data_IF_746176863448
#
_entry.id   IF_746176863448
#
_cell.length_a   1.000
_cell.length_b   1.000
_cell.length_c   1.000
_cell.angle_alpha   90.00
_cell.angle_beta   90.00
_cell.angle_gamma   90.00
#
_symmetry.space_group_name_H-M   'P 1'
#
loop_
_entity.id
_entity.type
_entity.pdbx_description
1 polymer ?
#
# COMPACT_ATOMS: atom_id res chain seq x y z
N UNK A 1 -13.39 8.44 20.60
CA UNK A 1 -12.44 7.56 21.00
C UNK A 1 -11.80 8.11 22.04
N UNK A 2 -11.26 7.63 23.23
CA UNK A 2 -10.81 8.42 24.83
C UNK A 2 -9.68 8.12 24.33
N UNK A 3 -8.67 9.26 25.19
CA UNK A 3 -7.49 9.78 25.05
C UNK A 3 -6.64 8.14 25.39
N UNK A 4 -7.18 7.41 27.02
CA UNK A 4 -6.75 6.05 27.13
C UNK A 4 -6.34 5.64 26.48
N UNK A 5 -7.10 4.98 25.18
CA UNK A 5 -7.22 4.25 24.04
C UNK A 5 -6.12 4.59 22.58
N UNK A 6 -5.76 6.10 22.81
CA UNK A 6 -4.49 6.33 22.16
C UNK A 6 -3.01 6.50 22.28
N UNK A 7 -3.29 6.62 24.28
CA UNK A 7 -2.24 6.50 24.48
C UNK A 7 -1.81 5.20 25.07
N UNK A 8 -3.00 4.06 25.20
CA UNK A 8 -2.38 2.62 24.76
C UNK A 8 -2.16 2.07 23.79
N UNK A 9 -3.03 2.49 22.61
CA UNK A 9 -2.38 1.66 21.22
C UNK A 9 -0.88 2.41 21.01
N UNK A 10 -0.47 3.83 21.66
CA UNK A 10 0.16 4.19 20.83
C UNK A 10 1.61 3.81 21.83
N UNK A 11 1.57 2.83 23.23
CA UNK A 11 2.29 2.26 24.16
C UNK A 11 2.69 1.08 22.92
N UNK A 12 1.67 0.48 22.38
CA UNK A 12 1.71 -0.81 21.86
C UNK A 12 2.61 -0.98 19.95
N UNK A 13 2.55 -0.03 19.64
CA UNK A 13 2.84 0.36 18.11
C UNK A 13 4.07 -0.26 17.95
N UNK A 14 5.07 0.22 19.21
CA UNK A 14 6.24 -0.56 19.04
C UNK A 14 6.56 -2.07 18.75
N UNK A 15 5.89 -2.70 19.97
CA UNK A 15 5.69 -4.15 19.92
C UNK A 15 4.90 -4.54 18.25
N UNK A 16 4.25 -4.07 18.09
CA UNK A 16 3.12 -4.29 16.78
C UNK A 16 4.18 -3.85 15.67
N UNK A 17 4.62 -3.07 15.30
CA UNK A 17 5.83 -3.02 14.11
C UNK A 17 7.32 -4.32 14.29
N UNK A 18 6.92 -4.92 15.75
CA UNK A 18 8.12 -5.87 15.79
C UNK A 18 7.30 -7.59 15.85
N UNK A 19 5.97 -7.17 15.13
CA UNK A 19 5.20 -8.42 15.64
C UNK A 19 5.06 -9.03 16.56
N UNK A 20 5.15 -8.52 17.86
CA UNK A 20 5.08 -9.47 19.34
C UNK A 20 4.21 -9.20 19.75
N UNK A 21 3.27 -9.03 19.16
CA UNK A 21 1.54 -8.66 19.60
C UNK A 21 0.79 -9.87 19.69
N UNK A 22 -0.29 -10.07 20.33
CA UNK A 22 -1.21 -11.22 20.41
C UNK A 22 -2.20 -10.62 19.22
N UNK A 23 -2.92 -11.28 18.92
CA UNK A 23 -3.93 -11.37 17.65
C UNK A 23 -4.74 -10.60 18.40
N UNK A 24 -5.15 -10.18 20.03
CA UNK A 24 -6.63 -9.26 20.12
C UNK A 24 -5.72 -8.16 20.11
N UNK A 25 -4.66 -7.96 20.12
CA UNK A 25 -3.95 -6.62 20.74
C UNK A 25 -3.55 -5.92 19.03
N UNK A 26 -3.78 -6.90 18.12
CA UNK A 26 -3.09 -6.45 16.70
C UNK A 26 -4.36 -6.04 16.43
N UNK A 27 -5.79 -6.12 16.69
CA UNK A 27 -7.13 -6.03 16.33
C UNK A 27 -7.60 -5.00 16.41
N UNK A 28 -7.23 -4.95 17.97
CA UNK A 28 -7.91 -3.29 18.87
C UNK A 28 -6.45 -2.19 17.95
N UNK A 29 -5.26 -2.41 17.79
CA UNK A 29 -4.84 -1.27 17.09
C UNK A 29 -5.08 -1.28 15.65
N UNK A 30 -5.51 -2.35 14.76
CA UNK A 30 -6.44 -2.42 13.29
C UNK A 30 -7.30 -1.24 13.56
N UNK A 31 -7.80 -1.58 13.95
CA UNK A 31 -9.32 -0.68 14.46
C UNK A 31 -9.41 1.20 14.86
N UNK A 32 -8.26 0.65 15.82
CA UNK A 32 -7.80 2.31 16.70
C UNK A 32 -7.36 2.99 15.59
N UNK A 33 -6.20 2.70 14.40
CA UNK A 33 -5.60 3.35 13.15
C UNK A 33 -6.49 3.58 12.19
N UNK A 34 -7.47 3.19 11.98
CA UNK A 34 -8.42 3.00 10.71
C UNK A 34 -9.30 4.51 11.28
N UNK A 35 -9.54 4.56 13.26
CA UNK A 35 -10.49 5.81 13.51
C UNK A 35 -9.62 7.08 13.84
N UNK A 36 -8.74 6.76 14.18
CA UNK A 36 -7.49 7.43 14.57
C UNK A 36 -6.71 7.97 13.30
N UNK A 37 -6.51 8.87 12.66
CA UNK A 37 -5.54 9.38 11.78
C UNK A 37 -4.09 10.02 12.43
N UNK A 38 -4.09 10.18 14.41
CA UNK A 38 -2.88 10.73 14.60
C UNK A 38 -1.96 9.21 15.09
N UNK A 39 -2.43 8.10 15.18
CA UNK A 39 -1.94 6.85 15.72
C UNK A 39 -1.31 6.26 14.39
N UNK A 40 -1.92 6.13 13.02
CA UNK A 40 -1.71 5.58 11.42
C UNK A 40 -0.46 6.80 11.46
N UNK A 41 -0.20 8.47 11.43
CA UNK A 41 0.88 8.68 11.25
C UNK A 41 2.11 8.73 12.26
N UNK A 42 1.51 8.21 13.09
CA UNK A 42 2.90 8.04 14.16
C UNK A 42 3.44 6.62 13.68
N UNK A 43 2.72 5.48 13.26
CA UNK A 43 3.12 4.40 13.08
C UNK A 43 3.73 4.12 11.47
N UNK A 44 3.25 5.22 10.50
CA UNK A 44 3.85 5.16 9.67
C UNK A 44 5.60 6.02 9.67
N UNK A 45 5.59 7.17 10.16
CA UNK A 45 7.15 7.65 10.70
C UNK A 45 7.87 6.55 11.41
N UNK A 46 7.56 5.97 11.85
CA UNK A 46 8.28 5.23 12.82
C UNK A 46 8.64 3.70 11.79
N UNK A 47 7.82 3.28 11.26
CA UNK A 47 7.89 2.41 9.73
C UNK A 47 8.94 2.82 8.83
N UNK A 48 9.41 4.25 8.88
CA UNK A 48 10.22 5.19 7.81
C UNK A 48 11.70 5.05 8.25
N UNK A 49 12.07 5.58 9.60
CA UNK A 49 13.18 5.33 10.54
C UNK A 49 14.01 4.18 10.61
N UNK A 50 13.19 2.79 10.20
CA UNK A 50 13.91 1.60 10.35
C UNK A 50 14.46 1.05 8.45
N UNK A 51 15.96 1.66 8.94
CA UNK A 51 16.83 0.92 8.01
C UNK A 51 16.23 -0.50 7.87
N UNK A 52 16.19 -1.30 6.23
CA UNK A 52 15.88 -2.28 5.70
C UNK A 52 16.38 -3.55 6.53
N UNK A 53 16.30 -4.50 6.92
CA UNK A 53 16.21 -6.13 6.33
C UNK A 53 14.86 -6.22 6.41
N UNK A 54 14.47 -7.28 5.45
CA UNK A 54 13.68 -7.40 4.76
C UNK A 54 12.47 -8.55 6.08
N UNK A 55 11.30 -8.07 6.39
CA UNK A 55 10.20 -8.83 6.03
C UNK A 55 9.03 -8.32 5.88
N UNK A 56 8.51 -7.61 4.58
CA UNK A 56 7.18 -7.40 4.43
C UNK A 56 5.93 -7.71 4.90
N UNK A 57 5.50 -6.80 5.11
CA UNK A 57 3.69 -6.70 5.60
C UNK A 57 3.52 -5.40 4.48
N UNK A 58 2.53 -6.10 3.96
CA UNK A 58 2.12 -4.99 3.37
C UNK A 58 1.43 -3.57 4.20
N UNK A 59 1.79 -2.66 3.92
CA UNK A 59 0.61 -1.67 3.50
C UNK A 59 -0.14 -1.89 2.27
N UNK A 60 -1.32 -2.51 3.32
CA UNK A 60 -2.64 -2.05 2.61
C UNK A 60 -2.99 -0.82 2.48
N UNK A 61 -2.51 0.09 1.25
CA UNK A 61 -2.65 1.26 0.87
C UNK A 61 -3.97 0.98 -0.12
N UNK A 62 -5.04 1.58 0.74
CA UNK A 62 -6.58 1.63 0.65
C UNK A 62 -6.42 2.41 -0.90
N UNK A 63 -5.95 2.01 -2.11
CA UNK A 63 -5.89 2.52 -3.24
C UNK A 63 -7.78 2.39 -3.35
N UNK A 64 -8.17 3.00 -3.94
CA UNK A 64 -9.40 4.04 -3.79
C UNK A 64 -9.39 2.95 -5.51
N UNK A 65 -10.89 2.31 -5.40
CA UNK A 65 -10.72 1.06 -6.99
C UNK A 65 -10.75 2.00 -7.85
N UNK A 66 -10.55 3.51 -8.36
CA UNK A 66 -10.86 4.10 -9.00
C UNK A 66 -9.14 3.82 -9.80
N UNK A 67 -7.97 3.78 -8.79
CA UNK A 67 -7.27 3.72 -9.12
C UNK A 67 -6.40 2.58 -9.54
N UNK A 68 -6.52 1.47 -9.62
CA UNK A 68 -6.61 0.52 -10.05
C UNK A 68 -7.22 0.18 -11.29
N UNK A 69 -8.36 0.96 -11.50
CA UNK A 69 -9.59 1.08 -13.03
C UNK A 69 -8.06 2.17 -13.93
N UNK A 70 -7.77 3.41 -13.60
CA UNK A 70 -6.67 4.10 -14.25
C UNK A 70 -5.90 3.38 -14.13
N UNK A 71 -4.64 2.58 -13.71
CA UNK A 71 -3.92 2.14 -14.28
C UNK A 71 -3.96 0.72 -15.17
N UNK A 72 -4.94 0.46 -15.03
CA UNK A 72 -5.76 -0.83 -16.18
C UNK A 72 -5.66 -0.21 -17.39
N UNK A 73 -6.74 0.86 -17.23
CA UNK A 73 -7.09 1.63 -18.73
C UNK A 73 -5.82 2.35 -19.33
N UNK A 74 -5.15 2.94 -18.88
CA UNK A 74 -3.42 3.14 -19.11
C UNK A 74 -2.52 2.48 -19.57
N UNK A 75 -2.34 1.52 -18.87
CA UNK A 75 -1.56 0.08 -19.93
C UNK A 75 -2.27 -0.81 -20.63
N UNK A 76 -3.17 -0.74 -21.01
CA UNK A 76 -4.27 -1.10 -22.44
C UNK A 76 -3.67 -0.23 -23.48
N UNK A 77 -4.31 1.35 -23.27
CA UNK A 77 -3.63 2.28 -24.57
C UNK A 77 -2.15 2.04 -24.80
N UNK A 78 -1.46 1.81 -24.13
CA UNK A 78 -0.04 1.65 -24.42
C UNK A 78 0.14 0.29 -25.01
N UNK A 79 -0.03 -0.38 -24.69
CA UNK A 79 -0.39 -2.06 -25.60
C UNK A 79 -0.85 -1.38 -26.64
N UNK A 80 -1.96 -1.10 -26.89
CA UNK A 80 -2.82 -0.59 -28.33
C UNK A 80 -1.53 -0.03 -29.21
N UNK A 81 -1.33 1.22 -28.31
CA UNK A 81 0.46 2.00 -29.29
C UNK A 81 1.25 0.71 -30.06
N UNK A 82 1.50 0.40 -28.86
CA UNK A 82 2.42 -0.89 -29.76
C UNK A 82 2.43 -1.76 -30.82
N UNK A 83 1.09 -2.19 -30.16
CA UNK A 83 0.52 -3.32 -31.43
C UNK A 83 0.78 -2.55 -32.84
N UNK A 84 0.10 -1.27 -32.91
CA UNK A 84 0.02 -0.14 -34.35
C UNK A 84 1.16 0.27 -34.69
N UNK A 85 2.13 0.50 -33.97
CA UNK A 85 3.66 0.77 -34.34
C UNK A 85 4.20 -1.00 -34.65
N UNK A 86 4.36 -1.60 -34.34
CA UNK A 86 4.47 -3.18 -34.68
C UNK A 86 4.24 -3.36 -35.95
N UNK A 87 2.52 -3.62 -36.27
CA UNK A 87 1.87 -3.27 -37.51
C UNK A 87 2.17 -2.88 -38.49
N UNK A 88 2.62 -1.61 -38.52
CA UNK A 88 2.68 -0.62 -39.45
C UNK A 88 4.36 -0.79 -39.76
N UNK A 89 5.14 -1.34 -38.92
CA UNK A 89 7.03 -1.67 -38.98
C UNK A 89 6.61 -3.28 -40.31
N UNK A 90 5.98 -3.86 -39.61
CA UNK A 90 5.53 -4.95 -40.45
C UNK A 90 5.52 -4.92 -42.02
N UNK A 91 4.11 -3.73 -42.20
CA UNK A 91 3.67 -3.38 -43.39
C UNK A 91 4.97 -2.92 -43.77
N UNK A 92 5.80 -2.11 -43.33
CA UNK A 92 6.61 -0.98 -44.29
C UNK A 92 7.69 -1.76 -44.20
N UNK A 93 8.18 -2.79 -43.30
CA UNK A 93 9.60 -3.78 -43.93
C UNK A 93 9.19 -4.82 -45.10
N UNK A 94 7.69 -5.34 -45.55
CA UNK A 94 7.70 -5.78 -46.20
C UNK A 94 7.03 -7.36 -46.42
N UNK A 95 6.90 -7.75 -45.10
CA UNK A 95 6.77 -9.00 -44.42
C UNK A 95 5.69 -9.48 -44.65
N UNK A 96 4.42 -8.66 -45.12
CA UNK A 96 3.52 -9.04 -45.50
C UNK A 96 2.64 -9.10 -46.97
#
# INVERSE_FOLDING_TARGET
MSNFDCDLAMDLLPSYLEKKCGEETVRFIEEHIKNCPKCKALLDAMAADIPMEASVEKKVFHINPVGKVILLVLGYFVFVLILLIIITYLFVHGVL
#
